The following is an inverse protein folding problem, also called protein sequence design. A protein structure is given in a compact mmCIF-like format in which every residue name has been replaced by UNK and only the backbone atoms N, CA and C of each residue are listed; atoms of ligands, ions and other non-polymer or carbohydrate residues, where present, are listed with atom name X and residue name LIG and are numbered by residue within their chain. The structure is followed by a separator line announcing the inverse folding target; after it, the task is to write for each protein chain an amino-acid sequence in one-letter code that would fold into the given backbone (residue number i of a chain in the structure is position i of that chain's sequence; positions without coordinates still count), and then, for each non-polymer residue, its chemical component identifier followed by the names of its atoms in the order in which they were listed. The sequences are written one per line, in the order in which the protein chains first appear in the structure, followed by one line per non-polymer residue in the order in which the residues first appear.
data_IF_956512455479
#
_entry.id   IF_956512455479
#
_cell.length_a   1.000
_cell.length_b   1.000
_cell.length_c   1.000
_cell.angle_alpha   90.00
_cell.angle_beta   90.00
_cell.angle_gamma   90.00
#
_symmetry.space_group_name_H-M   'P 1'
#
loop_
_entity.id
_entity.type
_entity.pdbx_description
1 polymer ?
#
# COMPACT_ATOMS: atom_id res chain seq x y z
N UNK A 1 14.17 5.43 1.58
CA UNK A 1 14.63 6.61 2.51
C UNK A 1 15.43 7.34 1.20
N UNK A 2 15.06 8.73 1.41
CA UNK A 2 15.96 9.56 0.38
C UNK A 2 18.02 9.10 0.30
N UNK A 3 17.91 9.18 -0.67
CA UNK A 3 19.78 9.33 -0.76
C UNK A 3 20.14 10.48 -0.52
N UNK A 4 19.46 11.23 -1.61
CA UNK A 4 19.61 12.74 -1.47
C UNK A 4 19.33 13.72 -0.44
N UNK A 5 19.04 13.24 0.70
CA UNK A 5 18.42 14.51 1.83
C UNK A 5 17.62 15.06 1.84
N UNK A 6 16.73 15.00 0.77
CA UNK A 6 15.34 15.98 0.32
C UNK A 6 13.80 15.95 0.85
N UNK A 7 13.99 14.62 2.11
CA UNK A 7 13.08 13.88 2.58
C UNK A 7 13.33 13.96 4.48
N UNK A 8 12.39 14.41 4.80
CA UNK A 8 12.55 14.86 6.08
C UNK A 8 11.55 13.54 6.93
N UNK A 9 11.57 12.69 7.64
CA UNK A 9 10.53 12.07 8.39
C UNK A 9 10.26 12.48 10.05
N UNK A 10 9.53 13.59 9.42
CA UNK A 10 8.95 14.45 11.34
C UNK A 10 8.13 13.76 12.21
N UNK A 11 7.32 12.38 11.39
CA UNK A 11 6.27 11.59 12.74
C UNK A 11 6.86 10.08 11.64
N UNK A 12 6.83 9.28 13.08
CA UNK A 12 6.86 7.81 12.56
C UNK A 12 6.15 7.02 13.74
N UNK A 13 5.04 6.60 13.95
CA UNK A 13 4.25 5.57 14.97
C UNK A 13 3.76 4.58 14.35
N UNK A 14 3.60 3.44 15.33
CA UNK A 14 2.95 2.25 14.98
C UNK A 14 1.76 2.37 14.95
N UNK A 15 0.48 2.10 13.58
CA UNK A 15 -0.82 2.54 13.68
C UNK A 15 -1.48 0.50 13.87
N UNK A 16 -0.55 -0.43 13.66
CA UNK A 16 -0.88 -1.57 14.71
C UNK A 16 -1.58 -2.09 12.93
N UNK A 17 -1.57 -1.91 12.08
CA UNK A 17 -1.75 -2.41 10.84
C UNK A 17 -3.52 -2.69 10.79
N UNK A 18 -4.39 -1.84 11.76
CA UNK A 18 -5.60 -1.15 11.37
C UNK A 18 -6.10 0.26 10.89
N UNK A 19 -7.71 0.58 10.45
CA UNK A 19 -7.98 1.82 10.37
C UNK A 19 -7.90 2.39 11.62
N UNK A 20 -8.18 2.40 12.80
CA UNK A 20 -8.68 3.24 13.83
C UNK A 20 -7.10 3.60 14.35
N UNK A 21 -5.72 2.35 14.35
CA UNK A 21 -4.63 2.47 14.38
C UNK A 21 -4.33 4.24 13.99
N UNK A 22 -4.67 3.81 12.11
CA UNK A 22 -4.34 4.52 11.45
C UNK A 22 -5.02 6.11 11.40
N UNK A 23 -6.07 6.18 11.90
CA UNK A 23 -6.30 7.58 11.79
C UNK A 23 -5.67 8.45 13.13
N UNK A 24 -6.03 7.53 14.36
CA UNK A 24 -5.29 8.06 15.84
C UNK A 24 -4.02 8.42 15.63
N UNK A 25 -2.95 7.52 15.13
CA UNK A 25 -1.53 8.04 14.48
C UNK A 25 -1.57 9.36 13.68
N UNK A 26 -2.69 9.25 12.89
CA UNK A 26 -2.79 10.56 11.64
C UNK A 26 -2.84 11.82 12.04
N UNK A 27 -3.96 11.52 13.08
CA UNK A 27 -4.05 12.98 13.71
C UNK A 27 -3.24 13.34 14.74
N UNK A 28 -2.36 12.33 15.78
CA UNK A 28 -1.73 13.04 16.43
C UNK A 28 -0.55 13.77 15.49
N UNK A 29 -0.02 12.83 14.64
CA UNK A 29 0.54 13.40 13.73
C UNK A 29 0.83 14.69 12.86
N UNK A 30 -0.34 15.12 12.17
CA UNK A 30 -1.18 16.23 11.86
C UNK A 30 -0.85 17.32 12.52
N UNK A 31 -1.44 17.16 13.97
CA UNK A 31 -1.31 17.90 15.42
C UNK A 31 -0.32 18.64 15.88
N UNK A 32 0.89 17.97 15.75
CA UNK A 32 2.19 17.85 16.22
C UNK A 32 3.08 18.43 14.86
N UNK A 33 2.79 18.18 13.53
CA UNK A 33 3.19 18.72 12.36
C UNK A 33 2.36 19.33 11.26
N UNK A 34 2.06 20.59 11.62
CA UNK A 34 0.74 20.94 10.69
C UNK A 34 1.39 21.40 9.21
N UNK A 35 2.68 21.19 9.23
CA UNK A 35 2.87 21.49 7.49
C UNK A 35 3.31 20.31 6.77
N UNK A 36 3.62 19.01 7.20
CA UNK A 36 3.36 17.62 6.66
C UNK A 36 3.02 17.79 5.28
N UNK A 37 3.49 17.18 4.26
CA UNK A 37 3.49 17.19 3.07
C UNK A 37 3.20 16.02 2.53
N UNK A 38 3.28 14.69 3.04
CA UNK A 38 2.50 13.49 2.48
C UNK A 38 2.80 12.26 4.12
N UNK A 39 2.05 11.48 3.61
CA UNK A 39 1.81 10.25 4.71
C UNK A 39 2.15 8.91 3.72
N UNK A 40 2.75 8.36 4.13
CA UNK A 40 3.18 6.59 3.88
C UNK A 40 2.54 6.05 4.98
N UNK A 41 1.45 5.30 4.65
CA UNK A 41 0.93 4.53 5.48
C UNK A 41 1.36 2.57 5.57
N UNK A 42 2.12 1.96 6.20
CA UNK A 42 2.55 0.63 6.15
C UNK A 42 1.27 -0.07 5.55
N UNK A 43 0.35 -0.19 5.75
CA UNK A 43 -1.03 -0.70 5.01
C UNK A 43 -2.18 -0.02 4.41
N UNK A 44 -3.16 -0.42 3.57
CA UNK A 44 -4.47 0.30 3.21
C UNK A 44 -5.23 0.27 4.26
N UNK A 45 -5.35 -0.60 5.39
CA UNK A 45 -6.20 -0.54 5.96
C UNK A 45 -5.96 1.34 6.92
N UNK A 46 -4.66 1.21 7.37
CA UNK A 46 -3.65 2.36 8.13
C UNK A 46 -4.02 3.69 7.12
N UNK A 47 -3.69 3.63 5.85
CA UNK A 47 -4.48 4.53 4.68
C UNK A 47 -5.20 5.30 4.62
N UNK A 48 -6.30 4.17 4.77
CA UNK A 48 -7.53 4.42 4.62
C UNK A 48 -8.32 5.44 6.23
N UNK A 49 -7.62 5.01 7.43
CA UNK A 49 -7.96 5.74 8.52
C UNK A 49 -6.55 7.14 8.27
N UNK A 50 -5.67 7.34 7.80
CA UNK A 50 -5.25 8.55 7.59
C UNK A 50 -6.09 9.90 6.19
N UNK A 51 -6.87 8.97 5.78
CA UNK A 51 -7.47 9.96 4.37
C UNK A 51 -8.94 10.25 5.76
N UNK A 52 -9.35 9.60 6.76
CA UNK A 52 -10.45 10.40 7.67
C UNK A 52 -10.17 11.32 8.60
N UNK A 53 -8.53 11.33 9.42
CA UNK A 53 -8.11 12.01 9.90
C UNK A 53 -7.36 13.31 8.80
N UNK A 54 -6.85 13.17 8.23
CA UNK A 54 -6.07 13.78 7.04
C UNK A 54 -7.42 15.17 6.82
N UNK A 55 -8.85 14.45 5.96
CA UNK A 55 -10.21 14.89 6.33
C UNK A 55 -10.96 15.99 7.13
N UNK A 56 -11.15 15.62 8.43
CA UNK A 56 -11.33 16.00 9.66
C UNK A 56 -10.22 17.23 10.06
N UNK A 57 -9.24 16.84 9.98
CA UNK A 57 -8.34 18.14 9.83
C UNK A 57 -8.34 18.92 8.88
N UNK A 58 -8.86 19.12 7.72
CA UNK A 58 -8.86 19.63 6.71
C UNK A 58 -7.39 19.85 5.65
N UNK A 59 -7.25 18.91 6.01
CA UNK A 59 -5.74 19.00 5.09
C UNK A 59 -5.67 17.82 4.02
N UNK A 60 -5.29 18.46 2.73
CA UNK A 60 -5.29 17.75 1.57
C UNK A 60 -3.29 17.62 1.05
N UNK A 61 -2.78 16.27 1.49
CA UNK A 61 -2.01 15.74 0.97
C UNK A 61 -2.15 14.42 0.60
N UNK A 62 -0.71 14.21 -0.27
CA UNK A 62 -0.61 12.63 -0.87
C UNK A 62 -0.47 11.71 0.29
N UNK A 63 -1.50 10.51 0.13
CA UNK A 63 -1.43 9.48 0.87
C UNK A 63 -1.05 8.53 0.18
N UNK A 64 -0.04 7.66 0.46
CA UNK A 64 0.33 6.28 0.04
C UNK A 64 0.34 4.71 0.82
N UNK A 65 -0.73 3.86 0.09
CA UNK A 65 -1.30 2.46 1.60
C UNK A 65 -0.25 1.52 0.61
N UNK A 66 0.05 0.63 0.57
CA UNK A 66 0.04 -0.58 0.62
C UNK A 66 -0.26 -1.89 0.66
N UNK A 67 -0.29 -2.70 0.28
CA UNK A 67 -2.03 -4.22 -0.54
C UNK A 67 -2.92 -4.51 -1.54
N UNK A 68 -2.99 -2.88 -2.27
CA UNK A 68 -3.97 -2.50 -3.14
C UNK A 68 -5.18 -3.26 -3.10
N UNK A 69 -5.81 -2.95 -1.84
CA UNK A 69 -6.76 -3.63 -1.17
C UNK A 69 -7.95 -2.74 -2.03
N UNK A 70 -9.26 -3.64 -2.38
CA UNK A 70 -10.44 -3.48 -3.46
C UNK A 70 -10.93 -2.09 -2.89
N UNK A 71 -11.32 -1.54 -1.63
CA UNK A 71 -11.58 -0.61 -1.09
C UNK A 71 -10.41 0.36 -0.81
N UNK A 72 -9.27 0.62 -1.46
CA UNK A 72 -8.21 1.33 -0.98
C UNK A 72 -8.04 1.70 -2.61
N UNK A 73 -8.25 0.80 -3.65
CA UNK A 73 -8.20 0.96 -4.98
C UNK A 73 -9.42 1.93 -5.31
N UNK A 74 -10.57 1.44 -4.75
CA UNK A 74 -11.37 2.86 -4.73
C UNK A 74 -11.54 4.08 -4.41
N UNK A 75 -10.25 4.47 -3.20
CA UNK A 75 -10.06 5.45 -3.07
C UNK A 75 -9.20 6.11 -3.74
N UNK A 76 -8.23 5.35 -4.51
CA UNK A 76 -7.27 5.46 -5.39
C UNK A 76 -8.09 6.20 -6.91
N UNK A 77 -9.32 5.57 -7.43
CA UNK A 77 -9.98 6.02 -8.12
C UNK A 77 -10.41 7.20 -8.18
N UNK A 78 -11.24 7.11 -7.08
CA UNK A 78 -11.84 8.62 -6.21
C UNK A 78 -10.98 9.85 -5.95
N UNK A 79 -9.38 9.44 -6.09
CA UNK A 79 -8.57 10.63 -5.63
C UNK A 79 -8.50 10.97 -4.08
N UNK A 80 -8.96 10.29 -3.21
CA UNK A 80 -8.40 9.88 -1.67
C UNK A 80 -7.54 9.69 -1.29
N UNK A 81 -7.42 8.71 -2.32
CA UNK A 81 -5.50 8.44 -2.09
C UNK A 81 -4.67 8.63 -3.34
N UNK A 82 -3.67 8.42 -2.83
CA UNK A 82 -2.92 9.17 -4.17
C UNK A 82 -2.15 7.81 -4.85
N UNK A 83 -2.10 6.64 -4.26
CA UNK A 83 -1.47 5.09 -4.89
C UNK A 83 -1.69 4.31 -3.70
N UNK A 84 -1.46 3.27 -4.04
CA UNK A 84 -1.36 2.31 -3.29
C UNK A 84 -0.57 0.96 -3.37
N UNK A 85 0.59 0.44 -3.02
CA UNK A 85 1.64 -0.40 -3.80
C UNK A 85 1.12 -1.92 -3.50
N UNK A 86 1.10 -2.35 -4.67
CA UNK A 86 0.35 -3.56 -5.29
C UNK A 86 1.82 -4.83 -4.63
N UNK A 87 1.54 -5.95 -4.41
CA UNK A 87 2.29 -6.61 -4.19
C UNK A 87 1.64 -8.39 -4.45
N UNK A 88 0.77 -8.32 -5.34
CA UNK A 88 0.54 -9.21 -6.12
C UNK A 88 0.06 -10.41 -5.33
N UNK A 89 -0.46 -10.71 -4.84
CA UNK A 89 -0.68 -11.81 -3.63
C UNK A 89 -1.23 -12.97 -4.21
N UNK A 90 -1.78 -12.85 -5.43
CA UNK A 90 -2.14 -14.11 -6.39
C UNK A 90 -1.55 -14.23 -7.28
N UNK A 91 -0.81 -13.78 -7.87
CA UNK A 91 1.37 -14.04 -8.07
C UNK A 91 1.78 -14.41 -7.24
N UNK A 92 2.20 -14.40 -6.23
CA UNK A 92 2.77 -14.50 -5.49
C UNK A 92 2.51 -16.40 -5.01
N UNK A 93 1.18 -16.52 -4.83
CA UNK A 93 0.27 -18.09 -4.43
C UNK A 93 0.80 -19.03 -5.97
N UNK A 94 0.60 -18.43 -6.90
CA UNK A 94 0.54 -19.03 -8.25
C UNK A 94 2.53 -19.45 -8.50
N UNK A 95 3.03 -18.44 -8.44
CA UNK A 95 4.37 -18.62 -8.57
C UNK A 95 5.05 -19.83 -7.54
N UNK A 96 4.48 -19.50 -6.07
CA UNK A 96 4.87 -20.78 -4.90
C UNK A 96 4.30 -22.29 -5.64
N UNK A 97 2.77 -22.25 -6.05
CA UNK A 97 2.38 -23.44 -6.23
C UNK A 97 2.66 -23.93 -7.55
N UNK A 98 2.93 -23.33 -8.50
CA UNK A 98 3.69 -23.83 -10.03
C UNK A 98 5.16 -24.58 -9.32
N UNK A 99 5.92 -23.68 -8.12
CA UNK A 99 7.26 -24.06 -7.94
C UNK A 99 7.06 -25.33 -7.05
N UNK A 100 6.45 -25.68 -6.48
CA UNK A 100 5.99 -26.80 -6.15
C UNK A 100 5.77 -27.80 -6.67
N UNK A 101 4.47 -27.55 -8.19
CA UNK A 101 4.09 -28.70 -8.85
C UNK A 101 5.40 -29.05 -10.17
N UNK A 102 6.66 -28.06 -10.26
CA UNK A 102 7.73 -28.39 -11.12
C UNK A 102 8.45 -29.41 -10.57
N UNK A 103 8.79 -29.02 -8.70
CA UNK A 103 9.62 -29.97 -8.16
C UNK A 103 8.95 -31.39 -8.05
N UNK A 104 7.67 -31.82 -7.40
CA UNK A 104 7.36 -33.14 -7.37
C UNK A 104 7.04 -33.83 -9.03
N UNK A 105 6.69 -32.87 -9.87
CA UNK A 105 6.57 -33.72 -11.39
C UNK A 105 7.97 -34.22 -12.10
N UNK A 106 8.72 -33.05 -11.84
CA UNK A 106 10.01 -33.19 -12.99
C UNK A 106 10.98 -33.06 -12.18
N UNK A 107 11.16 -33.02 -10.77
CA UNK A 107 12.10 -32.92 -9.86
C UNK A 107 13.24 -31.73 -10.24
N UNK A 108 12.12 -30.61 -10.34
CA UNK A 108 13.33 -29.04 -10.92
C UNK A 108 12.92 -28.52 -9.82
N UNK A 109 14.15 -28.27 -8.70
CA UNK A 109 14.33 -27.45 -8.07
C UNK A 109 14.32 -25.96 -8.79
N UNK A 110 13.95 -25.03 -7.72
CA UNK A 110 13.83 -23.61 -8.11
C UNK A 110 15.66 -22.81 -8.11
N UNK A 111 15.41 -22.16 -8.88
CA UNK A 111 17.11 -21.75 -9.18
C UNK A 111 17.67 -20.79 -8.00
N UNK A 112 16.60 -20.44 -7.01
CA UNK A 112 17.40 -20.08 -5.81
C UNK A 112 16.06 -19.97 -4.94
N UNK A 113 16.68 -20.34 -4.04
CA UNK A 113 15.75 -20.32 -2.17
C UNK A 113 14.69 -19.21 -1.62
N UNK A 114 14.58 -17.93 -2.58
CA UNK A 114 13.90 -16.83 -2.59
C UNK A 114 13.29 -16.54 -4.09
N UNK A 115 12.21 -16.36 -4.13
CA UNK A 115 11.53 -15.58 -6.00
C UNK A 115 10.98 -14.84 -4.90
N UNK A 116 11.42 -13.48 -5.62
CA UNK A 116 10.55 -12.42 -5.05
C UNK A 116 9.75 -11.81 -6.45
N UNK A 117 8.66 -11.69 -6.37
CA UNK A 117 8.12 -10.39 -7.24
C UNK A 117 8.18 -9.31 -7.26
N UNK A 118 8.52 -7.96 -8.39
CA UNK A 118 8.42 -6.76 -7.66
C UNK A 118 7.02 -6.15 -7.77
N UNK A 119 6.55 -5.47 -6.59
CA UNK A 119 5.97 -5.18 -6.57
C UNK A 119 5.56 -3.46 -7.59
N UNK A 120 4.17 -3.10 -7.26
CA UNK A 120 4.07 -1.93 -8.41
C UNK A 120 2.95 -0.77 -7.83
N UNK A 121 3.69 0.41 -7.90
CA UNK A 121 2.63 1.35 -7.49
C UNK A 121 1.10 1.46 -8.45
N UNK A 122 0.31 1.41 -7.36
CA UNK A 122 -1.25 1.52 -8.61
C UNK A 122 -1.32 3.06 -7.99
N UNK A 123 -1.65 3.96 -9.53
CA UNK A 123 -2.37 5.20 -8.99
C UNK A 123 -3.51 5.47 -9.90
N UNK A 124 -3.83 6.57 -10.21
CA UNK A 124 -5.33 6.45 -11.30
C UNK A 124 -4.52 7.03 -12.64
N UNK A 125 -3.46 6.32 -13.26
CA UNK A 125 -2.84 6.42 -14.37
C UNK A 125 -2.53 5.00 -14.82
N UNK A 126 -2.58 4.12 -13.74
CA UNK A 126 -2.45 2.77 -14.11
C UNK A 126 -3.06 1.99 -13.07
N UNK A 127 -4.43 2.11 -13.21
CA UNK A 127 -5.77 1.35 -11.94
C UNK A 127 -6.21 0.16 -12.35
N UNK A 128 -6.06 -0.01 -13.65
CA UNK A 128 -6.36 -1.33 -14.09
C UNK A 128 -5.51 -2.50 -14.53
N UNK A 129 -4.70 -1.83 -14.22
CA UNK A 129 -3.11 -3.35 -13.53
C UNK A 129 -3.17 -3.66 -12.40
N UNK A 130 -4.19 -3.03 -11.47
CA UNK A 130 -4.53 -3.72 -10.29
C UNK A 130 -4.89 -5.53 -9.89
N UNK A 131 -4.06 -6.28 -9.17
CA UNK A 131 -4.71 -7.22 -9.48
C UNK A 131 -6.16 -7.98 -9.24
N UNK A 132 -6.45 -6.91 -8.07
CA UNK A 132 -7.79 -7.27 -7.72
C UNK A 132 -9.07 -6.31 -8.18
N UNK A 133 -8.31 -5.67 -9.35
CA UNK A 133 -9.23 -4.56 -10.18
C UNK A 133 -10.66 -5.29 -10.55
N UNK A 134 -10.82 -6.72 -10.76
CA UNK A 134 -12.60 -7.25 -10.77
C UNK A 134 -13.39 -7.18 -9.72
N UNK A 135 -12.57 -7.36 -8.48
CA UNK A 135 -13.36 -7.25 -7.14
C UNK A 135 -14.10 -5.64 -6.88
N UNK A 136 -13.67 -5.11 -7.62
CA UNK A 136 -14.09 -3.49 -7.40
C UNK A 136 -15.64 -3.18 -8.14
N UNK A 137 -16.59 -2.69 -7.36
CA UNK A 137 -17.99 -2.16 -8.27
C UNK A 137 -17.71 -0.89 -9.35
N UNK A 138 -18.22 -1.29 -10.80
CA UNK A 138 -18.23 -0.74 -11.65
C UNK A 138 -19.17 0.89 -11.13
#
# INVERSE_FOLDING_TARGET
IDPAGNIEVVCQQTGNFNRDGGLTVTENCLASNPDVQAIVAANDDMALGAIEAAKAAGVAIPIIGFDALPEALLAVRDGALYGSVEQFPGGQSRTALQTIVNFIVAGTAPASDVVLLTPKLITTENFDEAERIGEIPQ
#
